data_IF_103636549435
#
_entry.id   IF_103636549435
#
_cell.length_a   1.000
_cell.length_b   1.000
_cell.length_c   1.000
_cell.angle_alpha   90.00
_cell.angle_beta   90.00
_cell.angle_gamma   90.00
#
_symmetry.space_group_name_H-M   'P 1'
#
loop_
_entity.id
_entity.type
_entity.pdbx_description
1 polymer ?
#
# COMPACT_ATOMS: atom_id res chain seq x y z
N UNK A 1 -4.96 -79.71 41.86
CA UNK A 1 -5.80 -79.37 41.20
C UNK A 1 -5.12 -78.22 40.07
N UNK A 2 -5.06 -78.27 39.16
CA UNK A 2 -5.92 -77.55 38.20
C UNK A 2 -6.07 -76.56 38.19
N UNK A 3 -5.43 -75.66 37.02
CA UNK A 3 -6.64 -74.66 36.67
C UNK A 3 -5.35 -73.36 35.81
N UNK A 4 -4.84 -73.76 34.96
CA UNK A 4 -5.26 -73.00 33.48
C UNK A 4 -4.23 -71.75 32.83
N UNK A 5 -3.39 -72.04 31.97
CA UNK A 5 -2.95 -71.12 31.35
C UNK A 5 -4.11 -70.18 30.06
N UNK A 6 -3.86 -69.10 30.47
CA UNK A 6 -4.34 -67.95 29.50
C UNK A 6 -3.53 -67.65 28.21
N UNK A 7 -4.05 -67.35 26.85
CA UNK A 7 -2.81 -66.98 25.98
C UNK A 7 -2.76 -65.48 25.63
N UNK A 8 -1.18 -65.61 24.86
CA UNK A 8 -1.21 -64.50 23.71
C UNK A 8 -1.26 -62.83 23.93
N UNK A 9 -0.24 -62.47 24.43
CA UNK A 9 0.07 -61.05 24.06
C UNK A 9 0.76 -60.87 22.74
N UNK A 10 -0.57 -60.58 21.83
CA UNK A 10 -0.45 -60.08 20.22
C UNK A 10 0.65 -58.92 20.38
N UNK A 11 1.88 -58.73 20.21
CA UNK A 11 2.36 -57.67 19.76
C UNK A 11 1.49 -57.00 18.24
N UNK A 12 1.42 -55.87 18.49
CA UNK A 12 1.29 -54.82 17.28
C UNK A 12 1.90 -54.23 17.18
N UNK A 13 2.58 -54.47 15.52
CA UNK A 13 3.37 -53.42 15.16
C UNK A 13 3.19 -52.00 14.79
N UNK A 14 3.28 -51.15 15.62
CA UNK A 14 2.94 -49.59 14.64
C UNK A 14 3.78 -49.90 14.11
N UNK A 15 3.23 -49.58 12.20
CA UNK A 15 4.26 -49.35 11.27
C UNK A 15 4.37 -47.28 11.34
N UNK A 16 5.45 -46.96 11.46
CA UNK A 16 6.06 -45.95 11.17
C UNK A 16 5.66 -45.71 9.43
N UNK A 17 4.88 -45.53 9.43
CA UNK A 17 4.97 -44.61 7.97
C UNK A 17 3.63 -43.08 7.64
N UNK A 18 4.65 -42.16 7.56
CA UNK A 18 4.14 -40.68 7.31
C UNK A 18 5.25 -39.40 7.48
N UNK A 19 6.46 -39.31 7.52
CA UNK A 19 6.86 -38.58 8.12
C UNK A 19 7.68 -37.91 6.18
N UNK A 20 8.01 -38.39 5.47
CA UNK A 20 8.27 -38.38 4.33
C UNK A 20 7.22 -37.36 3.34
N UNK A 21 6.07 -37.33 3.49
CA UNK A 21 5.57 -36.52 2.47
C UNK A 21 5.43 -34.69 2.65
N UNK A 22 5.26 -34.29 3.53
CA UNK A 22 6.17 -33.27 4.36
C UNK A 22 7.07 -32.54 3.72
N UNK A 23 8.29 -32.76 3.51
CA UNK A 23 9.39 -32.03 3.11
C UNK A 23 9.85 -31.92 1.95
N UNK A 24 8.53 -33.23 1.03
CA UNK A 24 8.65 -32.61 -0.59
C UNK A 24 8.32 -31.62 -0.92
N UNK A 25 7.04 -31.45 -0.12
CA UNK A 25 5.53 -30.25 -0.55
C UNK A 25 7.14 -29.05 -0.54
N UNK A 26 7.68 -28.75 0.45
CA UNK A 26 7.97 -27.15 1.22
C UNK A 26 8.86 -27.53 0.61
N UNK A 27 10.16 -28.47 -0.11
CA UNK A 27 11.35 -28.18 -1.52
C UNK A 27 10.86 -27.59 -2.80
N UNK A 28 9.31 -28.09 -3.17
CA UNK A 28 8.86 -27.76 -4.38
C UNK A 28 8.46 -26.00 -4.34
N UNK A 29 7.89 -26.47 -3.36
CA UNK A 29 7.54 -24.11 -3.09
C UNK A 29 8.48 -23.60 -3.02
N UNK A 30 9.88 -23.70 -2.46
CA UNK A 30 10.84 -23.13 -2.61
C UNK A 30 11.15 -22.93 -3.98
N UNK A 31 11.63 -24.04 -4.59
CA UNK A 31 12.00 -23.67 -5.61
C UNK A 31 11.18 -23.28 -6.48
N UNK A 32 9.90 -23.49 -6.88
CA UNK A 32 8.84 -22.72 -7.80
C UNK A 32 8.91 -20.98 -7.26
N UNK A 33 9.40 -20.74 -6.18
CA UNK A 33 9.79 -19.27 -5.54
C UNK A 33 10.91 -18.59 -6.28
N UNK A 34 11.89 -19.80 -6.60
CA UNK A 34 13.02 -19.14 -6.74
C UNK A 34 12.61 -18.79 -8.93
N UNK A 35 11.72 -19.63 -9.31
CA UNK A 35 11.73 -18.96 -10.37
C UNK A 35 11.06 -18.10 -11.43
N UNK A 36 9.72 -17.29 -10.14
CA UNK A 36 8.72 -16.41 -10.58
C UNK A 36 9.42 -14.73 -11.09
N UNK A 37 8.89 -14.72 -12.12
CA UNK A 37 9.74 -13.52 -13.07
C UNK A 37 8.78 -12.20 -11.79
N UNK A 38 9.87 -11.63 -11.59
CA UNK A 38 9.69 -10.03 -10.68
C UNK A 38 8.79 -8.84 -11.05
N UNK A 39 9.22 -9.07 -12.51
CA UNK A 39 7.69 -8.44 -13.51
C UNK A 39 6.52 -9.05 -13.26
N UNK A 40 6.14 -10.07 -13.50
CA UNK A 40 4.64 -11.03 -13.34
C UNK A 40 4.64 -10.85 -12.02
N UNK A 41 5.68 -10.54 -11.05
CA UNK A 41 4.63 -10.65 -9.53
C UNK A 41 4.13 -9.32 -9.44
N UNK A 42 4.81 -8.22 -9.66
CA UNK A 42 4.72 -6.69 -9.87
C UNK A 42 3.34 -6.23 -10.35
N UNK A 43 3.19 -7.17 -11.79
CA UNK A 43 1.88 -6.78 -12.23
C UNK A 43 0.41 -7.28 -12.04
N UNK A 44 0.82 -8.95 -11.45
CA UNK A 44 0.00 -9.31 -10.62
C UNK A 44 -0.67 -8.49 -9.39
N UNK A 45 0.62 -8.10 -8.53
CA UNK A 45 0.09 -7.02 -6.94
C UNK A 45 -0.92 -6.47 -7.69
N UNK A 46 0.05 -5.14 -8.62
CA UNK A 46 -0.91 -3.91 -9.10
C UNK A 46 -2.20 -4.27 -9.67
N UNK A 47 -2.44 -5.49 -10.26
CA UNK A 47 -3.90 -6.07 -10.58
C UNK A 47 -4.66 -5.70 -9.57
N UNK A 48 -4.00 -6.89 -8.55
CA UNK A 48 -5.39 -7.02 -7.23
C UNK A 48 -5.60 -5.65 -6.98
N UNK A 49 -4.53 -4.85 -6.40
CA UNK A 49 -4.87 -3.63 -5.89
C UNK A 49 -5.80 -2.66 -7.06
N UNK A 50 -6.10 -2.79 -8.07
CA UNK A 50 -7.23 -2.45 -8.83
C UNK A 50 -7.99 -2.59 -8.84
N UNK A 51 -8.17 -4.27 -8.24
CA UNK A 51 -9.77 -4.75 -8.42
C UNK A 51 -10.20 -4.71 -6.79
N UNK A 52 -9.50 -4.37 -5.68
CA UNK A 52 -9.37 -3.74 -4.27
C UNK A 52 -9.52 -5.36 -3.71
N UNK A 53 -8.67 -6.07 -3.88
CA UNK A 53 -7.94 -7.36 -3.71
C UNK A 53 -6.47 -6.65 -2.71
N UNK A 54 -6.90 -6.12 -1.70
CA UNK A 54 -6.11 -5.03 -0.87
C UNK A 54 -4.85 -6.08 -0.16
N UNK A 55 -4.99 -7.42 0.25
CA UNK A 55 -4.48 -8.10 0.99
C UNK A 55 -3.41 -9.30 -0.06
N UNK A 56 -4.31 -9.55 -0.75
CA UNK A 56 -3.62 -9.83 -2.04
C UNK A 56 -2.36 -9.28 -2.68
N UNK A 57 -2.25 -8.26 -3.30
CA UNK A 57 -1.86 -6.86 -3.33
C UNK A 57 -0.41 -6.83 -2.73
N UNK A 58 -0.77 -6.02 -0.92
CA UNK A 58 0.07 -6.08 -0.38
C UNK A 58 1.31 -7.47 -0.15
N UNK A 59 0.03 -8.95 0.00
CA UNK A 59 1.31 -9.97 0.15
C UNK A 59 1.96 -10.22 -1.30
N UNK A 60 1.49 -10.12 -2.95
CA UNK A 60 2.41 -10.20 -3.83
C UNK A 60 3.51 -9.09 -3.78
N UNK A 61 3.63 -7.63 -3.43
CA UNK A 61 4.28 -6.69 -2.61
C UNK A 61 5.75 -7.30 -2.01
N UNK A 62 5.09 -7.69 -1.07
CA UNK A 62 5.79 -8.71 0.04
C UNK A 62 6.93 -9.39 -0.71
N UNK A 63 6.41 -10.80 -1.38
CA UNK A 63 7.10 -11.37 -2.14
C UNK A 63 8.21 -10.85 -3.38
N UNK A 64 7.61 -9.93 -3.95
CA UNK A 64 8.53 -9.15 -5.05
C UNK A 64 9.46 -8.71 -4.17
N UNK A 65 9.36 -7.56 -3.14
CA UNK A 65 10.86 -7.14 -1.81
C UNK A 65 11.13 -8.74 -1.81
N UNK A 66 10.90 -9.99 -1.43
CA UNK A 66 11.96 -11.10 -0.92
C UNK A 66 12.56 -11.70 -2.20
N UNK A 67 11.84 -11.73 -3.32
CA UNK A 67 12.95 -11.60 -4.55
C UNK A 67 13.75 -11.08 -5.22
N UNK A 68 13.48 -9.44 -5.01
CA UNK A 68 14.35 -8.79 -5.40
C UNK A 68 14.60 -7.41 -4.49
N UNK A 69 15.37 -7.73 -3.29
CA UNK A 69 15.08 -6.75 -2.59
C UNK A 69 15.85 -5.71 -2.74
N UNK A 70 16.68 -5.63 -3.71
CA UNK A 70 17.30 -4.14 -4.40
C UNK A 70 15.95 -3.06 -4.62
N UNK A 71 15.15 -3.72 -5.22
CA UNK A 71 14.09 -3.00 -5.66
C UNK A 71 13.41 -2.10 -4.57
N UNK A 72 13.01 -2.73 -3.64
CA UNK A 72 12.33 -2.21 -2.41
C UNK A 72 12.11 -0.45 -2.40
N UNK A 73 13.42 -0.12 -2.84
CA UNK A 73 13.28 1.43 -2.62
C UNK A 73 12.27 2.55 -3.85
N UNK A 74 12.20 1.43 -5.15
CA UNK A 74 11.80 1.89 -6.51
C UNK A 74 10.34 1.49 -6.17
N UNK A 75 9.56 0.65 -5.28
CA UNK A 75 8.34 0.21 -5.10
C UNK A 75 7.25 1.17 -4.21
N UNK A 76 7.07 2.60 -5.25
CA UNK A 76 6.19 3.34 -3.93
C UNK A 76 4.80 2.73 -4.27
N UNK A 77 4.44 2.03 -5.34
CA UNK A 77 3.00 1.09 -5.46
C UNK A 77 2.77 0.62 -4.15
N UNK A 78 3.95 -0.21 -3.38
CA UNK A 78 3.85 -0.76 -2.20
C UNK A 78 3.46 -0.45 -1.30
N UNK A 79 3.75 0.90 -1.56
CA UNK A 79 3.89 2.25 -0.04
C UNK A 79 2.27 2.39 -0.23
N UNK A 80 1.65 2.65 -0.88
CA UNK A 80 0.41 2.75 -1.12
C UNK A 80 -0.72 1.74 -0.83
N UNK A 81 -0.33 0.79 -1.42
CA UNK A 81 -1.00 -0.12 -1.12
C UNK A 81 -0.88 -1.04 0.60
N UNK A 82 0.12 -0.98 1.07
CA UNK A 82 0.17 -0.83 2.69
C UNK A 82 -0.62 0.27 3.43
N UNK A 83 -0.32 1.45 3.00
CA UNK A 83 -1.74 2.01 3.66
C UNK A 83 -3.38 1.77 3.38
N UNK A 84 -3.62 1.25 2.51
CA UNK A 84 -4.97 0.88 2.16
C UNK A 84 -5.12 -0.80 2.90
N UNK A 85 -3.68 -1.42 2.90
CA UNK A 85 -3.78 -2.86 3.96
C UNK A 85 -3.81 -2.47 5.40
N UNK A 86 -4.07 -1.61 5.76
CA UNK A 86 -3.62 -1.02 7.49
C UNK A 86 -2.69 -1.17 7.76
N UNK A 87 -1.50 -1.10 7.35
CA UNK A 87 0.21 -1.42 7.61
C UNK A 87 0.51 -0.65 7.54
N UNK A 88 0.44 0.47 8.48
CA UNK A 88 1.14 1.98 8.54
C UNK A 88 2.54 2.43 8.68
N UNK A 89 3.13 1.26 9.51
CA UNK A 89 4.26 1.22 10.22
C UNK A 89 4.89 1.15 8.59
N UNK A 90 4.70 -0.26 7.91
CA UNK A 90 5.32 -0.73 6.90
C UNK A 90 5.59 0.53 5.87
N UNK A 91 4.25 1.02 5.82
CA UNK A 91 3.91 1.61 4.80
C UNK A 91 4.88 3.47 4.95
N UNK A 92 5.08 3.40 6.45
CA UNK A 92 6.03 5.09 6.53
C UNK A 92 7.49 4.47 5.76
N UNK A 93 7.96 3.12 6.44
CA UNK A 93 9.15 2.55 6.33
C UNK A 93 9.38 2.27 4.32
N UNK A 94 8.45 2.35 3.52
CA UNK A 94 8.49 2.54 1.95
C UNK A 94 8.66 3.37 1.84
N UNK A 95 8.06 4.59 2.01
CA UNK A 95 8.19 6.04 1.23
C UNK A 95 9.61 6.75 2.45
N UNK A 96 9.95 6.05 3.47
CA UNK A 96 11.59 6.82 3.45
C UNK A 96 12.55 5.97 3.14
N UNK A 97 12.23 5.14 3.02
CA UNK A 97 12.91 3.88 1.34
C UNK A 97 13.21 4.98 0.24
N UNK A 98 11.79 4.83 -0.42
CA UNK A 98 11.37 5.46 -1.86
C UNK A 98 11.98 7.10 -2.10
N UNK A 99 12.33 7.52 -0.71
CA UNK A 99 12.89 8.93 -0.74
C UNK A 99 14.44 9.10 -1.42
N UNK A 100 15.27 7.76 -0.69
CA UNK A 100 16.68 7.60 -1.47
C UNK A 100 17.13 7.50 -2.72
N UNK A 101 15.74 7.29 -3.51
CA UNK A 101 15.88 7.18 -5.10
C UNK A 101 15.17 8.26 -5.60
N UNK A 102 14.13 8.89 -4.78
CA UNK A 102 13.68 9.75 -5.40
C UNK A 102 13.18 11.44 -4.22
N UNK A 103 14.31 11.99 -4.44
CA UNK A 103 13.99 12.92 -3.30
C UNK A 103 13.45 14.04 -3.44
N UNK A 104 13.21 14.91 -4.50
CA UNK A 104 12.44 15.97 -5.56
C UNK A 104 10.82 15.50 -5.35
N UNK A 105 10.21 14.27 -5.07
CA UNK A 105 8.63 14.45 -5.18
C UNK A 105 8.13 14.28 -3.90
N UNK A 106 6.92 15.88 -4.13
CA UNK A 106 6.07 16.04 -2.92
C UNK A 106 5.12 14.68 -2.64
N UNK A 107 4.63 14.08 -3.03
CA UNK A 107 3.81 12.61 -3.37
C UNK A 107 4.07 11.95 -2.43
N UNK A 108 5.71 11.39 -2.41
CA UNK A 108 6.32 10.79 -1.60
C UNK A 108 6.24 11.05 -0.03
N UNK A 109 6.61 12.30 -0.01
CA UNK A 109 6.22 13.21 1.41
C UNK A 109 4.80 13.10 2.16
N UNK A 110 3.73 13.18 0.95
CA UNK A 110 2.36 13.31 1.31
C UNK A 110 1.86 11.54 1.06
N UNK A 111 2.64 10.50 0.83
CA UNK A 111 2.13 9.51 1.27
C UNK A 111 2.75 9.14 2.56
N UNK A 112 3.79 9.33 2.67
CA UNK A 112 4.30 9.09 4.53
C UNK A 112 3.80 9.53 5.10
N UNK A 113 3.53 11.25 4.83
CA UNK A 113 2.22 11.89 6.10
C UNK A 113 1.04 11.24 6.83
N UNK A 114 0.67 10.57 5.20
CA UNK A 114 -0.52 9.80 5.25
C UNK A 114 -0.41 8.58 6.62
N UNK A 115 0.55 7.84 6.02
CA UNK A 115 1.01 6.74 6.68
C UNK A 115 1.09 7.09 8.19
N UNK A 116 1.69 8.14 8.68
CA UNK A 116 1.82 8.47 10.19
C UNK A 116 0.88 9.33 10.63
N UNK A 117 -0.22 10.05 10.06
CA UNK A 117 -0.93 10.36 10.43
C UNK A 117 -1.99 9.30 10.79
N UNK A 118 -2.27 7.94 10.03
CA UNK A 118 -2.91 7.02 10.62
C UNK A 118 -2.77 6.03 11.57
N UNK A 119 -0.86 6.12 11.53
CA UNK A 119 -0.63 5.32 12.71
C UNK A 119 -0.78 5.73 13.94
N UNK A 120 -0.27 7.42 14.05
CA UNK A 120 -0.28 7.99 14.96
C UNK A 120 -1.19 9.25 14.86
N UNK A 121 -1.11 10.45 14.62
CA UNK A 121 -1.20 11.49 14.82
C UNK A 121 -1.08 12.26 13.38
N UNK A 122 -2.00 13.45 13.07
CA UNK A 122 -1.88 14.63 11.90
C UNK A 122 -0.50 15.34 12.73
N UNK A 123 -0.29 15.37 13.85
CA UNK A 123 0.40 16.28 14.72
C UNK A 123 2.06 16.04 14.53
N UNK A 124 1.64 14.21 14.74
CA UNK A 124 2.93 13.61 14.34
C UNK A 124 3.60 13.49 13.34
N UNK A 125 2.50 13.26 11.98
CA UNK A 125 2.85 13.47 10.95
C UNK A 125 3.68 14.66 10.32
N UNK A 126 3.14 15.86 10.88
CA UNK A 126 3.94 17.34 10.08
C UNK A 126 4.96 16.80 11.31
N UNK A 127 5.51 16.86 12.11
CA UNK A 127 6.70 16.63 13.07
C UNK A 127 7.59 16.03 12.11
N UNK A 128 7.06 15.01 11.47
CA UNK A 128 8.01 13.48 11.04
C UNK A 128 7.94 14.12 9.49
N UNK A 129 7.14 15.17 8.69
CA UNK A 129 7.15 15.77 7.15
C UNK A 129 8.84 15.20 6.37
N UNK A 130 8.36 14.40 5.89
CA UNK A 130 10.01 13.89 5.15
C UNK A 130 10.12 15.24 4.18
N UNK A 131 11.39 16.05 4.47
CA UNK A 131 11.86 17.12 3.62
C UNK A 131 11.93 16.24 2.12
N UNK A 132 12.08 17.58 1.12
CA UNK A 132 11.89 17.45 -0.42
C UNK A 132 12.52 18.31 -0.88
N UNK A 133 13.01 18.31 -2.22
CA UNK A 133 13.71 19.00 -3.14
C UNK A 133 12.88 19.19 -4.07
N UNK A 134 13.23 20.33 -4.95
CA UNK A 134 12.14 21.24 -5.86
C UNK A 134 11.38 19.80 -6.58
N UNK A 135 10.22 20.19 -6.58
CA UNK A 135 9.32 19.42 -7.62
C UNK A 135 8.04 20.79 -7.63
N UNK A 136 8.23 20.68 -9.32
CA UNK A 136 8.01 21.81 -10.42
C UNK A 136 6.54 21.22 -10.48
N UNK A 137 6.19 20.40 -10.71
CA UNK A 137 4.47 19.93 -10.90
C UNK A 137 3.67 20.93 -10.08
N UNK A 138 3.02 21.23 -10.51
CA UNK A 138 1.94 22.08 -10.34
C UNK A 138 0.40 20.83 -9.54
N UNK A 139 0.08 21.22 -8.19
CA UNK A 139 0.26 22.33 -7.19
C UNK A 139 0.98 21.56 -6.09
N UNK A 140 2.01 20.84 -6.74
CA UNK A 140 2.62 20.20 -5.20
C UNK A 140 3.36 20.85 -4.00
N UNK A 141 4.02 21.69 -4.81
CA UNK A 141 4.60 22.91 -3.79
C UNK A 141 3.56 23.56 -2.64
N UNK A 142 2.21 23.35 -2.85
CA UNK A 142 0.85 24.01 -2.05
C UNK A 142 0.47 22.61 -1.37
N UNK A 143 0.62 21.88 -2.23
CA UNK A 143 0.26 20.38 -1.60
C UNK A 143 1.34 19.88 -0.23
N UNK A 144 2.88 20.40 -0.73
CA UNK A 144 3.82 20.29 0.73
C UNK A 144 3.71 21.31 1.60
N UNK A 145 3.54 22.46 1.38
CA UNK A 145 2.79 23.74 2.60
C UNK A 145 1.50 23.28 3.11
N UNK A 146 0.59 22.48 2.85
CA UNK A 146 -0.65 22.15 3.28
C UNK A 146 -0.17 20.99 4.41
N UNK A 147 0.52 19.79 4.07
CA UNK A 147 0.94 19.17 4.75
C UNK A 147 1.99 19.62 5.73
N UNK A 148 2.93 20.51 5.28
CA UNK A 148 3.15 21.67 6.80
C UNK A 148 2.87 22.50 7.43
N UNK A 149 1.41 22.90 7.01
CA UNK A 149 0.76 23.83 7.82
C UNK A 149 1.11 25.52 7.70
N UNK A 150 1.58 25.32 5.98
CA UNK A 150 1.99 26.93 5.90
C UNK A 150 1.19 27.63 4.78
N UNK A 151 0.28 26.25 4.39
CA UNK A 151 -0.49 26.74 3.24
C UNK A 151 -2.12 26.02 3.60
N UNK A 152 -3.10 26.60 3.01
CA UNK A 152 -4.57 26.37 2.96
C UNK A 152 -5.09 25.21 2.24
N UNK A 153 -5.88 24.28 1.54
CA UNK A 153 -6.89 24.22 0.94
C UNK A 153 -7.10 25.06 -0.27
N UNK A 154 -7.53 26.27 -0.11
CA UNK A 154 -7.67 27.37 -1.15
C UNK A 154 -6.42 27.56 -1.63
N UNK A 155 -5.27 27.60 -0.84
CA UNK A 155 -4.11 28.26 -1.68
C UNK A 155 -3.71 26.80 -2.56
N UNK A 156 -4.10 25.75 -2.65
CA UNK A 156 -3.83 24.44 -3.30
C UNK A 156 -4.54 24.60 -4.39
N UNK A 157 -5.52 24.95 -4.19
CA UNK A 157 -6.78 25.04 -5.41
C UNK A 157 -6.69 25.93 -6.27
N UNK A 158 -6.73 27.39 -6.05
CA UNK A 158 -6.13 28.51 -6.59
C UNK A 158 -4.73 28.41 -7.75
N UNK A 159 -3.61 27.48 -6.95
CA UNK A 159 -2.77 27.23 -7.44
C UNK A 159 -2.59 26.53 -8.71
N UNK A 160 -3.85 25.65 -9.34
CA UNK A 160 -3.96 25.03 -9.71
C UNK A 160 -4.35 25.37 -11.61
N UNK A 161 -4.99 26.83 -11.36
CA UNK A 161 -4.77 27.67 -13.00
C UNK A 161 -5.80 26.88 -13.65
N UNK A 162 -6.44 25.94 -13.13
CA UNK A 162 -7.86 25.48 -14.36
C UNK A 162 -6.87 24.43 -14.83
N UNK A 163 -5.58 23.81 -14.95
CA UNK A 163 -5.40 22.64 -15.94
C UNK A 163 -5.54 21.71 -15.23
N UNK A 164 -6.34 20.78 -15.79
CA UNK A 164 -6.94 19.10 -15.49
C UNK A 164 -5.53 18.43 -14.59
N UNK A 165 -4.42 18.38 -15.04
CA UNK A 165 -3.53 17.26 -13.90
C UNK A 165 -3.59 18.15 -12.61
N UNK A 166 -3.69 19.62 -12.46
CA UNK A 166 -3.43 20.14 -11.83
C UNK A 166 -4.36 20.16 -10.36
N UNK A 167 -5.69 20.53 -11.18
CA UNK A 167 -6.81 20.08 -10.54
C UNK A 167 -6.87 18.75 -9.85
N UNK A 168 -6.84 17.62 -10.63
CA UNK A 168 -7.09 16.02 -10.25
C UNK A 168 -5.95 16.46 -9.01
N UNK A 169 -4.50 16.27 -9.16
CA UNK A 169 -3.87 16.12 -7.90
C UNK A 169 -4.04 17.49 -6.63
N UNK A 170 -5.02 18.36 -6.96
CA UNK A 170 -4.88 19.46 -6.13
C UNK A 170 -6.25 18.13 -5.21
N UNK A 171 -7.06 17.93 -5.97
CA UNK A 171 -8.45 17.29 -5.25
C UNK A 171 -7.94 16.11 -4.84
N UNK A 172 -7.22 14.83 -5.43
CA UNK A 172 -6.97 14.03 -4.85
C UNK A 172 -5.92 13.95 -3.43
N UNK A 173 -5.03 15.48 -2.74
CA UNK A 173 -4.25 15.10 -2.07
C UNK A 173 -4.84 16.08 -0.88
N UNK A 174 -6.03 16.69 -1.47
CA UNK A 174 -6.94 17.33 -0.67
C UNK A 174 -7.78 16.52 0.49
N UNK A 175 -8.09 15.75 -0.53
CA UNK A 175 -9.21 14.68 0.07
C UNK A 175 -8.65 13.74 0.51
N UNK A 176 -7.62 12.90 0.74
CA UNK A 176 -6.44 11.99 1.20
C UNK A 176 -6.17 13.07 2.69
N UNK A 177 -5.65 14.14 2.74
CA UNK A 177 -5.66 15.43 3.94
C UNK A 177 -6.62 15.54 4.86
N UNK A 178 -7.77 15.37 4.26
CA UNK A 178 -9.38 15.99 5.12
C UNK A 178 -9.35 14.87 5.69
N UNK A 179 -9.62 13.36 5.35
CA UNK A 179 -9.87 12.06 5.79
C UNK A 179 -8.78 12.22 6.80
N UNK A 180 -7.65 12.29 6.74
CA UNK A 180 -6.33 12.33 7.48
C UNK A 180 -6.43 13.01 9.07
N UNK A 181 -7.58 14.13 8.90
CA UNK A 181 -7.81 15.07 9.55
C UNK A 181 -9.29 15.03 10.43
N UNK A 182 -9.65 13.63 9.68
CA UNK A 182 -10.72 13.19 10.45
C UNK A 182 -12.13 14.24 9.93
N UNK A 183 -12.23 14.98 8.93
CA UNK A 183 -13.41 15.57 8.14
C UNK A 183 -13.59 14.78 6.74
N UNK A 184 -14.62 13.63 6.88
CA UNK A 184 -14.58 12.48 6.47
C UNK A 184 -16.02 13.09 4.85
N UNK A 185 -16.56 14.13 5.44
CA UNK A 185 -17.31 15.19 4.41
C UNK A 185 -16.45 15.75 3.25
N UNK A 186 -15.95 16.45 3.50
CA UNK A 186 -14.73 17.20 2.92
C UNK A 186 -13.73 16.17 2.07
N UNK A 187 -13.43 14.90 2.49
CA UNK A 187 -12.62 14.20 2.15
C UNK A 187 -13.25 13.52 0.85
N UNK A 188 -14.87 12.83 1.14
CA UNK A 188 -15.40 12.20 0.41
C UNK A 188 -15.77 13.52 -1.14
N UNK A 189 -15.68 14.64 -0.87
CA UNK A 189 -16.22 15.67 -1.78
C UNK A 189 -14.92 15.72 -2.96
N UNK A 190 -13.77 15.89 -2.17
CA UNK A 190 -12.55 15.85 -2.77
C UNK A 190 -12.33 14.55 -3.43
N UNK A 191 -12.62 13.33 -2.79
CA UNK A 191 -11.94 12.11 -3.68
C UNK A 191 -13.11 11.49 -5.18
N UNK A 192 -14.19 12.18 -4.70
CA UNK A 192 -15.37 12.13 -5.73
C UNK A 192 -14.93 13.05 -6.62
N UNK A 193 -14.37 13.87 -6.84
CA UNK A 193 -13.57 14.74 -7.88
C UNK A 193 -12.73 14.36 -8.66
N UNK A 194 -11.73 13.82 -7.95
CA UNK A 194 -10.45 13.11 -8.28
C UNK A 194 -10.80 11.92 -8.82
N UNK A 195 -11.84 11.40 -8.85
CA UNK A 195 -12.40 10.17 -9.62
C UNK A 195 -12.73 9.99 -10.11
N UNK A 196 -13.42 11.31 -11.00
CA UNK A 196 -14.47 11.59 -11.96
C UNK A 196 -13.29 11.46 -13.50
N UNK A 197 -13.95 10.65 -14.45
CA UNK A 197 -13.63 10.53 -15.69
C UNK A 197 -12.83 11.64 -16.61
N UNK A 198 -12.89 12.51 -16.16
CA UNK A 198 -12.67 13.71 -16.37
C UNK A 198 -11.06 14.33 -16.49
N UNK A 199 -10.56 12.99 -15.09
CA UNK A 199 -9.50 13.10 -15.18
C UNK A 199 -8.20 12.17 -15.55
N UNK A 200 -8.95 10.76 -15.91
CA UNK A 200 -8.55 9.89 -16.45
C UNK A 200 -7.46 9.45 -17.54
N UNK A 201 -7.39 10.73 -18.42
CA UNK A 201 -6.24 10.84 -19.15
C UNK A 201 -4.81 11.32 -18.41
N UNK A 202 -4.93 12.27 -17.52
CA UNK A 202 -4.09 12.84 -16.70
C UNK A 202 -3.78 12.71 -15.31
N UNK A 203 -4.69 11.48 -15.03
CA UNK A 203 -4.12 11.02 -13.37
C UNK A 203 -3.17 9.92 -13.23
N UNK A 204 -2.69 9.15 -14.90
CA UNK A 204 -2.53 8.20 -14.43
C UNK A 204 -2.82 6.71 -13.21
N UNK A 205 -1.67 6.35 -12.89
CA UNK A 205 -2.02 5.47 -11.94
C UNK A 205 -2.76 6.06 -10.97
N UNK A 206 -2.24 7.37 -10.12
CA UNK A 206 -2.96 7.90 -8.58
C UNK A 206 -4.59 7.95 -9.27
N UNK A 207 -5.54 8.16 -10.48
CA UNK A 207 -6.59 8.34 -11.15
C UNK A 207 -7.35 7.04 -10.93
N UNK A 208 -6.34 6.01 -11.17
CA UNK A 208 -6.86 4.57 -10.42
C UNK A 208 -6.63 4.43 -8.75
N UNK A 209 -5.78 4.93 -8.38
CA UNK A 209 -6.02 4.89 -6.64
C UNK A 209 -7.26 5.58 -6.18
N UNK A 210 -7.41 6.70 -6.74
CA UNK A 210 -8.39 7.82 -6.41
C UNK A 210 -9.97 7.13 -6.78
N UNK A 211 -9.85 6.31 -7.43
CA UNK A 211 -11.03 5.67 -7.57
C UNK A 211 -11.11 3.88 -6.80
N UNK A 212 -10.07 3.39 -6.30
CA UNK A 212 -9.97 2.22 -5.06
C UNK A 212 -10.57 3.20 -3.94
N UNK A 213 -9.55 4.20 -3.26
CA UNK A 213 -10.21 4.75 -2.26
C UNK A 213 -11.86 5.40 -2.56
N UNK A 214 -12.03 5.96 -3.53
CA UNK A 214 -13.56 6.14 -3.58
C UNK A 214 -14.24 4.86 -3.13
N UNK A 215 -14.04 3.81 -4.01
CA UNK A 215 -14.74 2.73 -3.21
C UNK A 215 -14.94 2.10 -2.39
N UNK A 216 -13.70 2.23 -1.46
CA UNK A 216 -13.12 1.66 -0.05
C UNK A 216 -13.97 2.78 1.12
N UNK A 217 -14.50 3.91 0.59
CA UNK A 217 -14.78 4.92 1.44
C UNK A 217 -16.07 5.13 1.95
N UNK A 218 -16.07 4.45 3.53
CA UNK A 218 -17.83 4.72 4.08
C UNK A 218 -19.10 5.39 3.40
N UNK A 219 -18.37 6.35 3.10
CA UNK A 219 -19.49 7.21 2.56
C UNK A 219 -20.05 7.31 0.96
N UNK A 220 -18.98 6.85 0.31
CA UNK A 220 -19.29 5.75 -1.00
C UNK A 220 -20.48 5.43 -1.93
N UNK A 221 -21.02 4.64 -0.33
CA UNK A 221 -22.12 3.59 -0.72
C UNK A 221 -23.80 4.67 0.03
#
# INVERSE_FOLDING_TARGET
>A
MIGAMGPGARWRIFRLAAVSGLLLTTVAAHEQRADADPQAVFDQATHDFLNHDIVESANGFDELVALAPNFKPRLWQRGIVLYYAGRYDDCREQFESHRTVNPNDVENAAWHFLCVARAESPEEARSALLPVGPDTRVPMREVYGLLSGSRTAEDVMAATGGALSAEFFGHLYLGLYAEALGDPQQAIDHIRAAASDDYAQVGGFMHAVARVHLSLHPLSR
#
